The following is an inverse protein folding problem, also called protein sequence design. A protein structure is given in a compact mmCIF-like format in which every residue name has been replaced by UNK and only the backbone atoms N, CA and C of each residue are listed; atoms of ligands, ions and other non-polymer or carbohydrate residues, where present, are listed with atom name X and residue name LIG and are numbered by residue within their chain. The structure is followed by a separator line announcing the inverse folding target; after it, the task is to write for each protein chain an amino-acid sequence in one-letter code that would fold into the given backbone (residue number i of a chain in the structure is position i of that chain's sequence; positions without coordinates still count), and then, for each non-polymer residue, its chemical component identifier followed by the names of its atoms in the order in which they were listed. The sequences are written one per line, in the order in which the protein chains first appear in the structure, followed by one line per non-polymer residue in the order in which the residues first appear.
data_IF_918358799648
#
_entry.id   IF_918358799648
#
_cell.length_a   1.000
_cell.length_b   1.000
_cell.length_c   1.000
_cell.angle_alpha   90.00
_cell.angle_beta   90.00
_cell.angle_gamma   90.00
#
_symmetry.space_group_name_H-M   'P 1'
#
loop_
_entity.id
_entity.type
_entity.pdbx_description
1 polymer ?
#
# COMPACT_ATOMS: atom_id res chain seq x y z
N UNK A 1 -6.23 -0.26 -8.58
CA UNK A 1 -5.48 0.87 -8.18
C UNK A 1 -4.74 0.25 -6.56
N UNK A 2 -3.79 0.29 -6.06
CA UNK A 2 -3.11 0.09 -5.40
C UNK A 2 -3.63 -1.10 -4.30
N UNK A 3 -4.83 -1.20 -3.51
CA UNK A 3 -5.36 -1.62 -2.81
C UNK A 3 -6.09 -2.99 -3.87
N UNK A 4 -6.00 -3.49 -5.10
CA UNK A 4 -6.42 -4.50 -5.96
C UNK A 4 -4.99 -5.37 -5.92
N UNK A 5 -3.83 -5.08 -6.17
CA UNK A 5 -2.84 -5.03 -5.68
C UNK A 5 -2.58 -6.25 -4.75
N UNK A 6 -2.61 -5.52 -3.52
CA UNK A 6 -2.37 -6.19 -2.50
C UNK A 6 -3.64 -7.12 -1.97
N UNK A 7 -5.03 -7.11 -2.07
CA UNK A 7 -5.96 -7.80 -2.29
C UNK A 7 -5.47 -9.28 -3.13
N UNK A 8 -4.96 -9.16 -3.98
CA UNK A 8 -4.75 -10.03 -5.47
C UNK A 8 -3.75 -10.87 -4.42
N UNK A 9 -2.63 -10.33 -4.09
CA UNK A 9 -1.46 -11.07 -3.66
C UNK A 9 -1.20 -11.36 -1.92
N UNK A 10 -2.32 -10.74 -1.18
CA UNK A 10 -2.56 -11.70 0.18
C UNK A 10 -3.49 -12.77 -0.12
N UNK A 11 -4.40 -13.29 -1.30
CA UNK A 11 -4.72 -14.49 -1.44
C UNK A 11 -4.07 -15.30 -1.99
N UNK A 12 -3.18 -14.55 -3.25
CA UNK A 12 -2.06 -16.08 -3.66
C UNK A 12 -1.34 -16.04 -2.36
N UNK A 13 -0.59 -15.43 -1.73
CA UNK A 13 0.35 -15.81 -0.54
C UNK A 13 -0.40 -16.67 0.63
N UNK A 14 -2.03 -16.41 1.04
CA UNK A 14 -2.61 -17.17 1.94
C UNK A 14 -3.21 -18.70 0.94
N UNK A 15 -3.22 -19.20 -0.09
CA UNK A 15 -3.60 -20.31 -0.44
C UNK A 15 -2.33 -20.84 -1.03
N UNK A 16 -1.27 -20.57 -0.83
CA UNK A 16 0.39 -21.19 -0.96
C UNK A 16 0.66 -21.46 0.19
N UNK A 17 1.10 -22.82 0.35
CA UNK A 17 1.90 -23.62 1.40
C UNK A 17 3.45 -23.31 1.31
N UNK A 18 3.75 -23.67 0.09
CA UNK A 18 5.11 -23.30 0.24
C UNK A 18 5.97 -21.74 0.47
N UNK A 19 7.20 -21.80 1.34
CA UNK A 19 7.29 -20.66 1.34
C UNK A 19 8.27 -19.66 0.85
N UNK A 20 9.24 -20.63 0.09
CA UNK A 20 9.94 -20.12 -0.95
C UNK A 20 9.32 -19.21 -1.98
N UNK A 21 7.86 -20.07 -2.44
CA UNK A 21 7.13 -19.23 -3.23
C UNK A 21 6.28 -18.10 -2.39
N UNK A 22 5.73 -17.82 -1.20
CA UNK A 22 5.33 -16.95 -0.66
C UNK A 22 6.23 -15.68 -0.58
N UNK A 23 7.57 -16.00 -0.44
CA UNK A 23 8.50 -15.10 -0.26
C UNK A 23 9.12 -14.21 -1.74
N UNK A 24 8.69 -15.55 -3.07
CA UNK A 24 8.43 -15.00 -4.13
C UNK A 24 7.45 -13.93 -4.44
N UNK A 25 5.99 -14.76 -3.81
CA UNK A 25 4.93 -13.49 -3.86
C UNK A 25 4.82 -12.44 -3.43
N UNK A 26 5.16 -12.16 -2.17
CA UNK A 26 5.87 -10.90 -1.40
C UNK A 26 6.16 -9.85 -1.83
N UNK A 27 7.72 -10.55 -2.82
CA UNK A 27 8.46 -9.52 -3.36
C UNK A 27 7.94 -9.38 -4.83
N UNK A 28 7.32 -9.88 -5.32
CA UNK A 28 6.47 -9.38 -6.73
C UNK A 28 5.35 -8.56 -6.81
N UNK A 29 4.81 -8.69 -5.21
CA UNK A 29 3.62 -8.01 -4.62
C UNK A 29 4.48 -6.45 -4.61
N UNK A 30 5.70 -6.55 -3.56
CA UNK A 30 6.12 -5.37 -3.56
C UNK A 30 6.84 -4.18 -4.65
N UNK A 31 7.10 -5.25 -5.68
CA UNK A 31 7.60 -4.52 -6.83
C UNK A 31 6.25 -4.05 -8.04
N UNK A 32 5.48 -4.87 -8.00
CA UNK A 32 4.05 -4.49 -8.21
C UNK A 32 3.24 -3.04 -7.59
N UNK A 33 3.22 -2.95 -6.63
CA UNK A 33 3.11 -1.62 -5.43
C UNK A 33 3.71 -0.51 -5.80
N UNK A 34 5.24 -0.48 -5.78
CA UNK A 34 6.20 0.55 -6.32
C UNK A 34 5.53 0.63 -7.49
N UNK A 35 5.40 -0.07 -8.84
CA UNK A 35 5.29 0.07 -9.78
C UNK A 35 3.88 0.79 -9.78
N UNK A 36 2.79 0.30 -8.95
CA UNK A 36 1.68 1.23 -9.11
C UNK A 36 1.27 2.19 -8.78
N UNK A 37 2.08 2.86 -7.68
CA UNK A 37 2.35 4.01 -7.27
C UNK A 37 3.33 4.96 -8.03
N UNK A 38 4.05 4.59 -8.70
CA UNK A 38 4.96 5.51 -9.79
C UNK A 38 4.43 5.67 -10.84
N UNK A 39 3.24 4.85 -11.27
CA UNK A 39 2.41 5.14 -12.60
C UNK A 39 0.89 5.63 -11.96
N UNK A 40 0.66 6.15 -10.81
CA UNK A 40 -0.28 6.57 -10.17
C UNK A 40 0.61 8.23 -10.46
N UNK A 41 -0.35 9.39 -11.48
CA UNK A 41 -0.05 10.46 -11.87
C UNK A 41 0.19 11.47 -10.07
N UNK A 42 -0.55 10.93 -9.21
CA UNK A 42 -0.76 11.97 -8.12
C UNK A 42 -0.23 11.61 -6.81
N UNK A 43 0.56 10.24 -7.02
CA UNK A 43 1.38 10.14 -5.47
C UNK A 43 2.48 9.79 -5.50
N UNK A 44 3.61 10.59 -5.82
CA UNK A 44 5.34 9.72 -5.66
C UNK A 44 5.47 9.50 -4.37
N UNK A 45 6.27 8.73 -3.91
CA UNK A 45 6.65 8.06 -2.52
C UNK A 45 7.27 9.46 -1.80
N UNK A 46 7.85 9.94 -2.50
CA UNK A 46 8.56 11.53 -1.90
C UNK A 46 7.23 12.08 -1.33
N UNK A 47 6.68 12.42 -2.35
CA UNK A 47 4.95 13.59 -1.98
C UNK A 47 4.25 12.56 -0.74
N UNK A 48 3.98 11.25 -0.91
CA UNK A 48 3.18 10.59 0.14
C UNK A 48 4.22 10.65 1.52
N UNK A 49 5.43 10.93 1.58
CA UNK A 49 6.28 11.52 2.89
C UNK A 49 5.76 12.56 3.24
N UNK A 50 5.65 13.62 2.57
CA UNK A 50 5.48 15.06 3.09
C UNK A 50 3.93 15.34 2.91
N UNK A 51 3.16 14.21 2.28
CA UNK A 51 1.69 14.78 2.49
C UNK A 51 1.45 13.57 4.18
N UNK A 52 2.35 12.94 4.44
CA UNK A 52 2.05 12.43 5.76
C UNK A 52 2.60 13.14 6.98
N UNK A 53 3.39 14.13 6.46
CA UNK A 53 4.19 15.17 7.56
C UNK A 53 3.08 16.15 7.64
N UNK A 54 2.28 16.34 6.26
CA UNK A 54 1.33 17.71 6.68
C UNK A 54 0.44 17.04 7.46
N UNK A 55 -0.47 16.11 7.08
CA UNK A 55 -1.42 15.42 7.62
C UNK A 55 -1.70 14.88 9.19
N UNK A 56 0.38 14.99 9.95
CA UNK A 56 0.21 15.19 11.13
C UNK A 56 -0.24 16.44 11.59
N UNK A 57 -0.45 17.44 11.07
CA UNK A 57 -0.83 18.80 11.19
C UNK A 57 -2.12 19.51 11.08
N UNK A 58 -2.43 18.01 9.73
CA UNK A 58 -4.01 18.75 9.40
C UNK A 58 -4.99 17.04 9.25
N UNK A 59 -6.00 17.00 10.32
CA UNK A 59 -6.52 15.91 10.46
C UNK A 59 -7.49 15.54 9.29
N UNK A 60 -7.98 16.95 8.61
CA UNK A 60 -9.08 17.06 7.70
C UNK A 60 -8.08 15.90 6.36
N UNK A 61 -6.75 16.42 6.24
CA UNK A 61 -5.94 16.08 4.76
C UNK A 61 -5.76 14.38 5.84
N UNK A 62 -5.71 14.13 6.79
CA UNK A 62 -5.55 12.67 7.27
C UNK A 62 -6.82 12.07 6.79
N UNK A 63 -7.67 12.23 7.23
CA UNK A 63 -8.74 11.90 6.73
C UNK A 63 -8.99 11.70 5.36
N UNK A 64 -8.57 11.99 4.26
CA UNK A 64 -8.93 12.34 2.83
C UNK A 64 -7.65 11.17 2.30
N UNK A 65 -6.44 11.11 3.10
CA UNK A 65 -5.60 10.30 2.69
C UNK A 65 -6.41 8.87 3.18
N UNK A 66 -6.34 8.52 4.31
CA UNK A 66 -7.08 7.24 5.06
C UNK A 66 -8.16 6.43 3.59
N UNK A 67 -8.95 7.67 3.12
CA UNK A 67 -10.23 7.37 2.41
C UNK A 67 -9.48 6.96 1.45
N UNK A 68 -8.27 8.23 0.41
CA UNK A 68 -8.19 7.58 -1.28
C UNK A 68 -7.04 6.30 -0.74
N UNK A 69 -6.67 6.22 0.33
CA UNK A 69 -5.60 4.77 0.07
C UNK A 69 -6.38 3.96 0.75
N UNK A 70 -7.56 3.82 0.55
CA UNK A 70 -8.37 2.27 1.03
C UNK A 70 -7.89 1.76 2.14
N UNK A 71 -8.00 2.45 3.47
CA UNK A 71 -7.53 1.77 4.73
C UNK A 71 -5.54 1.07 5.08
N UNK A 72 -4.47 1.80 5.35
CA UNK A 72 -3.93 1.24 5.92
C UNK A 72 -3.97 1.36 7.34
N UNK A 73 -4.90 0.68 7.83
CA UNK A 73 -4.93 0.21 9.34
C UNK A 73 -4.07 -1.08 9.61
N UNK A 74 -2.43 -0.82 9.92
CA UNK A 74 -2.14 -2.20 11.13
C UNK A 74 -2.97 -1.55 12.11
N UNK A 75 -4.11 -1.92 12.44
CA UNK A 75 -4.68 -2.17 13.66
C UNK A 75 -3.72 -1.96 15.28
N UNK A 76 -3.88 -0.99 16.00
CA UNK A 76 -3.75 -0.86 17.51
C UNK A 76 -2.59 -1.66 17.77
N UNK A 77 -1.55 -1.43 18.71
CA UNK A 77 -1.29 -1.25 20.03
C UNK A 77 -1.88 0.03 21.01
#
# INVERSE_FOLDING_TARGET
MLNDIRQEYSAKIGATSDEAAKQKLQTEASQQMVQAVEASPDMSVKEYTSILTAAQNDPALAKKIQEKMGNPAPSQQ
#
